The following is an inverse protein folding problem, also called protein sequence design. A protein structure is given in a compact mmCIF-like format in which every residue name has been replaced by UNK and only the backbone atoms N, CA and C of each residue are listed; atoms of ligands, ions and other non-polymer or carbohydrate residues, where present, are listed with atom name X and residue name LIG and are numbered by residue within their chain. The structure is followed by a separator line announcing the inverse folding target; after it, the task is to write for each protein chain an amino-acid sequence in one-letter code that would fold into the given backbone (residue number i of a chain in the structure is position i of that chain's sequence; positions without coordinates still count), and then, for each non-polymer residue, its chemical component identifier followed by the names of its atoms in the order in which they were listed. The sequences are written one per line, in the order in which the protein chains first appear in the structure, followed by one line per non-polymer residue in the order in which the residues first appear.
data_IF_436229640489
#
_entry.id   IF_436229640489
#
_cell.length_a   1.000
_cell.length_b   1.000
_cell.length_c   1.000
_cell.angle_alpha   90.00
_cell.angle_beta   90.00
_cell.angle_gamma   90.00
#
_symmetry.space_group_name_H-M   'P 1'
#
loop_
_entity.id
_entity.type
_entity.pdbx_description
1 polymer ?
#
# COMPACT_ATOMS: atom_id res chain seq x y z
N UNK A 1 -12.68 -22.14 9.83
CA UNK A 1 -12.13 -23.32 8.94
C UNK A 1 -11.08 -24.05 9.78
N UNK A 2 -11.04 -25.17 8.95
CA UNK A 2 -10.45 -26.41 9.89
C UNK A 2 -8.72 -25.67 9.31
N UNK A 3 -7.16 -25.86 9.81
CA UNK A 3 -6.00 -25.74 9.66
C UNK A 3 -5.76 -25.95 8.44
N UNK A 4 -6.26 -27.75 8.07
CA UNK A 4 -5.79 -28.30 6.59
C UNK A 4 -6.25 -27.65 5.96
N UNK A 5 -7.80 -27.38 6.21
CA UNK A 5 -8.36 -26.76 4.73
C UNK A 5 -8.05 -25.64 4.28
N UNK A 6 -7.91 -24.07 5.50
CA UNK A 6 -7.22 -22.84 5.24
C UNK A 6 -5.64 -23.33 4.75
N UNK A 7 -4.85 -23.74 5.28
CA UNK A 7 -3.45 -23.67 4.66
C UNK A 7 -3.23 -24.53 3.38
N UNK A 8 -4.47 -25.65 2.66
CA UNK A 8 -4.58 -25.76 1.27
C UNK A 8 -5.00 -24.74 0.28
N UNK A 9 -5.99 -23.55 1.04
CA UNK A 9 -6.15 -22.87 0.05
C UNK A 9 -4.96 -21.95 0.17
N UNK A 10 -4.55 -21.16 1.07
CA UNK A 10 -3.73 -20.30 0.78
C UNK A 10 -2.48 -21.19 0.46
N UNK A 11 -1.84 -22.08 0.26
CA UNK A 11 -0.55 -22.46 0.04
C UNK A 11 -0.45 -22.04 -1.87
N UNK A 12 -1.10 -22.25 -2.59
CA UNK A 12 -0.89 -21.56 -3.72
C UNK A 12 -0.65 -20.14 -3.65
N UNK A 13 -1.15 -19.08 -2.91
CA UNK A 13 -1.12 -17.84 -3.39
C UNK A 13 0.38 -17.54 -2.14
N UNK A 14 0.45 -18.22 -1.07
CA UNK A 14 1.76 -17.69 -0.54
C UNK A 14 2.88 -18.55 -1.42
N UNK A 15 2.93 -19.34 -2.12
CA UNK A 15 3.95 -19.84 -3.20
C UNK A 15 4.47 -18.59 -4.68
N UNK A 16 2.89 -18.03 -4.50
CA UNK A 16 3.23 -17.23 -5.70
C UNK A 16 4.06 -15.98 -4.85
N UNK A 17 3.39 -15.42 -4.06
CA UNK A 17 4.08 -14.07 -3.91
C UNK A 17 5.37 -14.59 -3.36
N UNK A 18 5.78 -15.50 -2.29
CA UNK A 18 7.40 -15.62 -2.33
C UNK A 18 8.52 -15.69 -3.69
N UNK A 19 7.62 -16.27 -4.59
CA UNK A 19 7.92 -17.01 -5.97
C UNK A 19 8.52 -14.99 -6.60
N UNK A 20 6.83 -14.58 -6.66
CA UNK A 20 7.88 -12.95 -7.57
C UNK A 20 8.04 -12.54 -6.66
N UNK A 21 8.21 -12.16 -5.58
CA UNK A 21 8.85 -11.17 -4.43
C UNK A 21 10.45 -11.74 -4.60
N UNK A 22 11.13 -13.05 -4.59
CA UNK A 22 11.96 -13.33 -4.82
C UNK A 22 12.72 -13.56 -6.09
N UNK A 23 11.84 -13.41 -7.72
CA UNK A 23 12.27 -12.98 -8.64
C UNK A 23 12.60 -11.50 -8.93
N UNK A 24 12.02 -10.76 -8.43
CA UNK A 24 11.75 -9.09 -8.23
C UNK A 24 13.06 -9.00 -7.42
N UNK A 25 13.13 -9.38 -6.43
CA UNK A 25 14.57 -9.06 -5.54
C UNK A 25 15.80 -9.67 -6.06
N UNK A 26 15.94 -10.44 -6.96
CA UNK A 26 17.19 -11.31 -7.79
C UNK A 26 17.26 -10.10 -9.26
N UNK A 27 16.36 -9.97 -9.55
CA UNK A 27 16.22 -8.69 -10.57
C UNK A 27 17.22 -7.97 -10.37
N UNK A 28 16.60 -7.01 -8.92
CA UNK A 28 17.12 -5.68 -8.25
C UNK A 28 18.58 -5.62 -7.87
N UNK A 29 18.90 -6.73 -7.41
CA UNK A 29 20.17 -6.38 -7.33
C UNK A 29 20.91 -7.05 -8.55
N UNK A 30 20.30 -7.79 -9.26
CA UNK A 30 20.74 -7.94 -10.82
C UNK A 30 21.52 -6.70 -11.40
N UNK A 31 20.69 -5.52 -11.15
CA UNK A 31 20.90 -4.28 -12.02
C UNK A 31 22.23 -3.93 -12.06
N UNK A 32 22.35 -2.99 -13.39
CA UNK A 32 24.10 -2.58 -12.92
C UNK A 32 23.99 -1.16 -12.23
N UNK A 33 22.80 -0.57 -12.12
CA UNK A 33 22.18 0.43 -10.96
C UNK A 33 21.16 -0.21 -10.47
N UNK A 34 21.68 0.53 -8.80
CA UNK A 34 20.38 -0.23 -8.18
C UNK A 34 19.43 1.02 -7.80
N UNK A 35 18.08 0.87 -8.23
CA UNK A 35 17.16 1.82 -8.01
C UNK A 35 16.51 1.12 -6.95
N UNK A 36 16.01 2.04 -6.16
CA UNK A 36 15.04 2.17 -4.89
C UNK A 36 13.75 1.80 -5.02
N UNK A 37 13.06 2.06 -6.19
CA UNK A 37 11.62 1.86 -6.92
C UNK A 37 11.71 0.50 -7.39
N UNK A 38 12.94 -0.49 -7.72
CA UNK A 38 13.00 -1.64 -8.01
C UNK A 38 12.92 -2.80 -6.90
N UNK A 39 13.72 -2.22 -5.81
CA UNK A 39 13.83 -2.58 -4.78
C UNK A 39 12.80 -2.72 -3.72
N UNK A 40 11.69 -1.52 -4.11
CA UNK A 40 10.16 -1.55 -3.23
C UNK A 40 9.48 -2.20 -3.42
N UNK A 41 9.41 -2.44 -4.88
CA UNK A 41 8.60 -3.32 -5.67
C UNK A 41 8.63 -4.56 -4.64
N UNK A 42 9.94 -5.23 -5.03
CA UNK A 42 10.27 -6.33 -4.37
C UNK A 42 9.78 -6.55 -2.86
N UNK A 43 9.93 -5.33 -2.18
CA UNK A 43 9.56 -5.47 -0.92
C UNK A 43 8.36 -5.36 -0.77
N UNK A 44 7.68 -4.59 -1.39
CA UNK A 44 6.26 -4.66 -1.21
C UNK A 44 5.48 -6.00 -1.20
N UNK A 45 6.17 -7.00 -1.90
CA UNK A 45 5.55 -8.85 -1.59
C UNK A 45 5.81 -9.17 -0.16
N UNK A 46 6.61 -8.30 0.74
CA UNK A 46 6.37 -9.12 1.68
C UNK A 46 5.45 -8.79 2.83
N UNK A 47 4.76 -7.65 2.47
CA UNK A 47 3.19 -6.92 2.97
C UNK A 47 2.11 -8.17 2.35
N UNK A 48 2.45 -8.97 1.19
CA UNK A 48 1.18 -9.54 0.69
C UNK A 48 1.12 -11.12 1.80
N UNK A 49 2.56 -11.65 2.08
CA UNK A 49 2.70 -12.58 2.46
C UNK A 49 2.27 -12.04 4.12
N UNK A 50 2.57 -11.44 4.38
CA UNK A 50 1.87 -10.63 5.75
C UNK A 50 0.12 -10.53 5.62
N UNK A 51 0.21 -10.09 4.91
CA UNK A 51 -1.78 -9.96 4.25
C UNK A 51 -2.31 -11.72 4.61
N UNK A 52 -1.62 -12.40 3.93
CA UNK A 52 -1.82 -13.98 3.64
C UNK A 52 -1.94 -14.54 5.10
N UNK A 53 -0.82 -14.38 6.03
CA UNK A 53 -0.92 -14.85 7.37
C UNK A 53 -1.90 -13.99 8.23
N UNK A 54 -2.33 -13.02 8.12
CA UNK A 54 -3.20 -12.23 8.89
C UNK A 54 -5.06 -12.88 8.26
N UNK A 55 -5.12 -13.40 6.98
CA UNK A 55 -6.32 -14.11 6.52
C UNK A 55 -6.35 -15.39 6.57
N UNK A 56 -5.22 -16.38 7.10
CA UNK A 56 -5.22 -17.44 7.26
C UNK A 56 -5.96 -17.93 9.19
N UNK A 57 -5.13 -16.72 10.03
CA UNK A 57 -6.01 -16.53 11.32
C UNK A 57 -7.60 -16.03 11.20
N UNK A 58 -7.60 -14.94 10.30
CA UNK A 58 -9.19 -14.87 10.19
C UNK A 58 -10.58 -16.12 9.47
N UNK A 59 -9.75 -16.67 8.45
CA UNK A 59 -10.15 -17.86 8.30
C UNK A 59 -10.60 -19.36 8.94
N UNK A 60 -9.28 -19.05 9.96
CA UNK A 60 -9.48 -20.39 10.99
C UNK A 60 -9.95 -19.96 12.19
N UNK A 61 -11.12 -18.92 12.46
CA UNK A 61 -11.10 -18.13 13.71
C UNK A 61 -10.47 -18.05 14.74
N UNK A 62 -9.08 -17.67 14.54
CA UNK A 62 -7.65 -18.11 15.43
C UNK A 62 -7.72 -17.00 16.01
N UNK A 63 -6.63 -16.59 17.05
CA UNK A 63 -6.24 -15.15 17.62
C UNK A 63 -4.70 -15.43 17.12
N UNK A 64 -4.29 -14.07 16.31
CA UNK A 64 -2.48 -13.95 16.49
C UNK A 64 -1.95 -12.71 17.71
N UNK A 65 -1.07 -12.78 18.12
CA UNK A 65 -0.74 -11.61 19.10
C UNK A 65 -1.70 -11.36 20.05
N UNK A 66 -2.70 -11.90 20.39
CA UNK A 66 -3.91 -11.37 21.19
C UNK A 66 -5.29 -10.66 20.42
N UNK A 67 -5.02 -10.67 18.99
CA UNK A 67 -5.99 -10.27 18.30
C UNK A 67 -6.85 -11.12 17.43
N UNK A 68 -8.10 -10.87 17.87
CA UNK A 68 -9.52 -11.65 16.93
C UNK A 68 -10.14 -11.21 15.93
N UNK A 69 -11.41 -11.43 15.65
CA UNK A 69 -12.45 -10.87 14.73
C UNK A 69 -12.65 -9.30 15.73
N UNK A 70 -12.93 -8.12 14.73
CA UNK A 70 -12.70 -7.83 13.69
C UNK A 70 -11.34 -7.49 13.01
N UNK A 71 -10.34 -7.38 14.14
CA UNK A 71 -8.85 -7.15 13.87
C UNK A 71 -7.96 -8.01 12.89
N UNK A 72 -8.24 -9.18 12.77
CA UNK A 72 -7.52 -10.07 12.19
C UNK A 72 -7.38 -9.70 10.54
N UNK A 73 -9.07 -9.40 10.06
CA UNK A 73 -8.94 -9.04 8.72
C UNK A 73 -9.13 -7.73 8.59
N UNK A 74 -9.19 -6.88 9.39
CA UNK A 74 -8.72 -5.32 9.24
C UNK A 74 -7.20 -5.64 8.75
N UNK A 75 -6.47 -6.30 9.52
CA UNK A 75 -4.76 -6.48 9.41
C UNK A 75 -4.61 -7.22 7.95
N UNK A 76 -5.24 -7.74 7.93
CA UNK A 76 -5.29 -8.52 6.41
C UNK A 76 -5.63 -7.63 5.08
N UNK A 77 -6.52 -7.17 5.21
CA UNK A 77 -6.62 -5.95 4.13
C UNK A 77 -5.56 -4.52 4.31
N UNK A 78 -5.40 -4.73 5.22
CA UNK A 78 -4.45 -3.37 5.44
C UNK A 78 -2.83 -3.70 5.27
N UNK A 79 -2.50 -4.84 4.86
CA UNK A 79 -0.80 -5.26 4.68
C UNK A 79 -1.37 -5.55 2.89
N UNK A 80 -2.46 -5.50 2.77
CA UNK A 80 -2.22 -5.97 1.25
C UNK A 80 -2.82 -4.73 0.58
N UNK A 81 -3.59 -3.80 1.14
CA UNK A 81 -4.16 -2.89 0.54
C UNK A 81 -3.40 -1.63 0.68
N UNK A 82 -3.03 -1.18 1.90
CA UNK A 82 -2.08 -0.14 2.43
C UNK A 82 -0.55 -0.34 2.67
N UNK A 83 0.07 -1.98 2.67
CA UNK A 83 1.29 -2.46 2.61
C UNK A 83 1.50 -2.16 1.08
N UNK A 84 1.10 -3.36 0.35
CA UNK A 84 1.73 -3.94 -0.99
C UNK A 84 1.29 -2.73 -1.77
N UNK A 85 -0.20 -2.51 -2.06
CA UNK A 85 -0.73 -1.55 -3.27
C UNK A 85 -0.06 -0.20 -2.94
N UNK A 86 0.50 0.44 -1.21
CA UNK A 86 0.62 1.69 -1.68
C UNK A 86 2.55 1.69 -2.04
N UNK A 87 3.15 0.93 -1.16
CA UNK A 87 4.57 1.03 -2.33
C UNK A 87 4.43 0.84 -3.66
N UNK A 88 3.69 -0.08 -4.17
CA UNK A 88 3.69 -0.56 -5.70
C UNK A 88 3.22 0.72 -6.26
N UNK A 89 2.39 1.72 -6.11
CA UNK A 89 2.05 2.40 -6.75
C UNK A 89 2.72 3.91 -6.91
N UNK A 90 3.80 3.70 -5.42
CA UNK A 90 4.88 5.01 -5.44
C UNK A 90 5.96 4.52 -6.24
N UNK A 91 6.08 3.10 -6.34
CA UNK A 91 7.36 2.87 -6.56
C UNK A 91 6.87 3.03 -8.31
N UNK A 92 5.95 2.53 -8.79
CA UNK A 92 5.18 2.76 -10.28
C UNK A 92 5.65 4.10 -10.56
N UNK A 93 5.07 4.91 -9.73
CA UNK A 93 4.98 6.84 -9.79
C UNK A 93 6.60 7.33 -10.15
N UNK A 94 7.80 6.46 -9.71
CA UNK A 94 8.78 7.06 -10.27
C UNK A 94 9.39 6.77 -11.45
N UNK A 95 8.42 5.68 -12.84
CA UNK A 95 8.87 5.93 -14.06
C UNK A 95 8.49 7.00 -14.72
N UNK A 96 7.26 7.45 -14.28
CA UNK A 96 6.07 8.16 -14.97
C UNK A 96 6.71 9.42 -14.64
N UNK A 97 7.10 9.92 -13.93
CA UNK A 97 8.10 11.76 -13.94
C UNK A 97 9.20 11.83 -14.21
N UNK A 98 9.25 12.93 -15.06
CA UNK A 98 10.17 13.33 -15.87
C UNK A 98 11.12 14.22 -14.80
N UNK A 99 10.78 14.76 -13.75
CA UNK A 99 11.64 16.02 -13.07
C UNK A 99 12.28 15.34 -11.91
N UNK A 100 13.57 15.47 -12.06
CA UNK A 100 14.86 14.84 -11.36
C UNK A 100 14.10 15.28 -9.47
N UNK A 101 13.33 16.33 -9.30
CA UNK A 101 13.31 16.72 -7.85
C UNK A 101 12.08 15.64 -7.47
N UNK A 102 11.27 16.01 -8.12
CA UNK A 102 10.01 15.39 -7.96
C UNK A 102 10.25 13.52 -7.51
N UNK A 103 10.99 12.99 -8.69
CA UNK A 103 11.28 11.89 -8.37
C UNK A 103 12.15 11.49 -7.26
N UNK A 104 13.10 12.55 -6.70
CA UNK A 104 13.56 12.62 -5.74
C UNK A 104 13.10 12.34 -4.18
N UNK A 105 11.53 12.82 -4.49
CA UNK A 105 10.82 13.24 -3.39
C UNK A 105 10.36 11.59 -3.56
N UNK A 106 9.73 11.22 -4.48
CA UNK A 106 9.04 9.76 -4.86
C UNK A 106 10.08 8.78 -4.00
N UNK A 107 10.94 8.64 -4.39
CA UNK A 107 12.04 7.61 -3.37
C UNK A 107 11.98 7.95 -2.33
N UNK A 108 12.10 9.18 -1.64
CA UNK A 108 12.41 9.08 -0.48
C UNK A 108 10.98 9.03 0.31
N UNK A 109 9.91 9.27 -0.59
CA UNK A 109 8.53 8.31 0.17
C UNK A 109 8.46 6.98 0.11
N UNK A 110 9.20 6.09 -0.31
CA UNK A 110 9.45 4.90 -0.54
C UNK A 110 9.56 3.91 0.76
N UNK A 111 10.45 4.89 1.22
CA UNK A 111 11.50 4.61 3.00
C UNK A 111 10.01 5.34 3.87
N UNK A 112 9.38 6.39 3.76
CA UNK A 112 8.61 7.02 4.35
C UNK A 112 7.43 6.24 4.66
N UNK A 113 6.81 5.12 3.87
CA UNK A 113 5.92 4.31 3.80
C UNK A 113 5.84 3.28 5.11
N UNK A 114 7.28 2.39 5.13
CA UNK A 114 7.18 1.29 6.17
C UNK A 114 7.67 2.51 7.57
N UNK A 115 8.27 3.23 7.47
CA UNK A 115 8.25 4.20 8.58
C UNK A 115 6.66 4.96 9.05
N UNK A 116 6.13 5.47 8.19
CA UNK A 116 4.41 5.55 8.72
C UNK A 116 4.02 4.40 8.92
N UNK A 117 4.28 2.97 8.58
CA UNK A 117 3.73 1.84 8.78
C UNK A 117 3.87 1.19 10.29
N UNK A 118 5.21 1.42 10.82
CA UNK A 118 5.56 1.22 11.85
C UNK A 118 5.05 2.21 12.74
N UNK A 119 4.82 2.95 12.65
CA UNK A 119 4.22 4.44 13.58
C UNK A 119 2.87 3.95 13.94
N UNK A 120 2.01 3.56 12.95
CA UNK A 120 0.66 3.29 12.86
C UNK A 120 0.75 1.73 13.79
N UNK A 121 2.09 0.80 13.18
CA UNK A 121 1.48 -0.42 14.16
C UNK A 121 1.22 -0.19 15.67
N UNK A 122 2.75 0.61 16.25
CA UNK A 122 2.40 0.85 17.53
C UNK A 122 1.54 1.68 18.37
N UNK A 123 1.07 2.77 17.19
CA UNK A 123 -0.57 3.33 17.59
C UNK A 123 -1.31 2.11 18.36
N UNK A 124 -2.05 1.11 16.82
CA UNK A 124 -2.39 -0.38 16.91
C UNK A 124 -1.96 -0.98 18.76
N UNK A 125 -0.71 -1.01 18.85
CA UNK A 125 -0.20 -1.62 20.31
C UNK A 125 -0.55 -0.98 21.61
N UNK A 126 -0.84 0.14 21.23
CA UNK A 126 -1.15 1.24 22.66
C UNK A 126 -0.26 2.19 22.74
N UNK A 127 0.97 2.28 21.83
CA UNK A 127 1.66 3.41 21.95
C UNK A 127 0.90 5.27 21.98
N UNK A 128 1.04 5.97 23.19
CA UNK A 128 0.21 7.21 22.93
C UNK A 128 0.87 8.00 21.76
N UNK A 129 -0.16 8.94 20.85
CA UNK A 129 0.18 9.62 19.85
C UNK A 129 0.56 9.16 18.72
N UNK A 130 0.70 7.68 18.51
CA UNK A 130 1.14 7.24 17.41
C UNK A 130 0.23 6.54 16.39
N UNK A 131 -0.77 6.46 16.56
CA UNK A 131 -2.20 6.41 15.60
C UNK A 131 -2.21 8.03 14.90
N UNK A 132 -2.28 9.11 15.50
CA UNK A 132 -2.04 10.55 15.25
C UNK A 132 -1.35 10.40 14.27
N UNK A 133 0.10 10.03 14.46
CA UNK A 133 1.01 10.43 13.94
C UNK A 133 1.02 9.37 12.76
N UNK A 134 1.02 8.37 13.07
CA UNK A 134 0.66 8.00 11.62
C UNK A 134 -0.20 7.56 10.60
N UNK A 135 -1.36 8.36 11.28
CA UNK A 135 -2.58 8.88 10.05
C UNK A 135 -1.74 10.16 9.42
N UNK A 136 -1.29 10.92 10.04
CA UNK A 136 -0.63 12.56 9.25
C UNK A 136 0.15 12.30 8.90
N UNK A 137 1.19 11.50 9.00
CA UNK A 137 2.24 11.07 8.29
C UNK A 137 2.33 10.31 6.60
N UNK A 138 0.91 9.15 6.97
CA UNK A 138 0.28 8.59 5.54
C UNK A 138 -0.52 9.77 4.77
N UNK A 139 -0.99 11.01 5.59
CA UNK A 139 -1.77 11.67 4.77
C UNK A 139 -0.52 12.98 3.91
N UNK A 140 0.14 12.90 4.68
CA UNK A 140 1.54 13.86 4.10
C UNK A 140 1.71 13.37 2.97
N UNK A 141 2.31 11.94 2.98
CA UNK A 141 3.14 11.12 2.02
C UNK A 141 1.86 11.06 0.99
N UNK A 142 0.64 10.55 0.95
CA UNK A 142 -0.14 10.80 0.01
C UNK A 142 -0.30 11.68 -0.97
N UNK A 143 -0.22 12.95 -0.49
CA UNK A 143 -0.64 14.63 -0.31
C UNK A 143 1.00 14.61 -1.13
N UNK A 144 2.04 14.35 -0.90
CA UNK A 144 2.99 14.39 -1.56
C UNK A 144 3.40 13.82 -2.67
N UNK A 145 2.81 12.26 -2.51
CA UNK A 145 2.78 11.31 -4.09
C UNK A 145 2.12 12.16 -4.92
N UNK A 146 0.54 12.24 -4.41
CA UNK A 146 -0.16 13.28 -5.58
C UNK A 146 0.37 14.36 -6.00
N UNK A 147 0.98 15.45 -5.20
CA UNK A 147 1.48 16.68 -6.03
C UNK A 147 2.70 15.90 -6.95
N UNK A 148 3.45 15.28 -6.32
CA UNK A 148 4.69 15.25 -7.00
C UNK A 148 4.26 15.05 -8.35
N UNK A 149 3.38 13.36 -8.89
CA UNK A 149 3.04 12.57 -10.12
C UNK A 149 2.46 13.48 -10.96
N UNK A 150 1.43 14.45 -9.67
CA UNK A 150 0.64 15.33 -11.36
C UNK A 150 1.34 16.99 -11.87
N UNK A 151 2.39 17.15 -11.05
CA UNK A 151 3.32 18.55 -11.31
C UNK A 151 4.89 18.36 -11.85
N UNK A 152 5.19 16.82 -11.71
CA UNK A 152 6.58 16.27 -11.88
C UNK A 152 6.68 16.18 -13.54
N UNK A 153 6.44 16.83 -14.29
CA UNK A 153 6.11 16.26 -16.10
C UNK A 153 6.04 14.61 -16.38
N UNK A 154 4.38 14.53 -16.06
CA UNK A 154 4.41 13.06 -16.41
C UNK A 154 4.23 12.74 -18.23
N UNK A 155 5.37 12.86 -18.56
CA UNK A 155 5.40 13.13 -20.47
C UNK A 155 5.35 11.98 -20.75
N UNK A 156 5.58 11.14 -20.06
CA UNK A 156 5.68 9.37 -20.42
C UNK A 156 4.46 8.82 -20.26
N UNK A 157 3.32 9.16 -20.14
CA UNK A 157 1.90 8.29 -19.82
C UNK A 157 0.83 9.36 -20.48
N UNK A 158 0.29 8.51 -21.40
CA UNK A 158 -1.19 8.99 -22.40
C UNK A 158 -2.13 9.75 -21.64
N UNK A 159 -2.94 10.54 -21.50
CA UNK A 159 -3.53 10.99 -21.29
C UNK A 159 -4.50 10.28 -20.26
N UNK A 160 -5.51 9.71 -20.50
CA UNK A 160 -6.26 8.69 -20.18
C UNK A 160 -5.72 8.45 -18.60
N UNK A 161 -4.60 7.38 -19.06
CA UNK A 161 -3.99 6.10 -18.13
C UNK A 161 -3.43 7.53 -16.91
N UNK A 162 -2.88 8.28 -17.37
CA UNK A 162 -2.87 9.47 -16.31
C UNK A 162 -4.04 9.87 -15.72
N UNK A 163 -5.14 10.40 -16.07
CA UNK A 163 -6.25 10.75 -15.52
C UNK A 163 -6.20 9.46 -14.41
N UNK A 164 -6.73 8.06 -14.89
CA UNK A 164 -6.61 7.34 -14.04
C UNK A 164 -5.54 7.10 -12.67
N UNK A 165 -4.46 7.39 -13.08
CA UNK A 165 -3.53 7.42 -11.75
C UNK A 165 -3.60 8.68 -10.99
N UNK A 166 -4.09 9.96 -11.56
CA UNK A 166 -4.65 11.43 -10.91
C UNK A 166 -5.84 11.03 -9.66
N UNK A 167 -6.72 10.34 -10.41
CA UNK A 167 -7.35 9.67 -9.70
C UNK A 167 -7.30 8.57 -8.49
N UNK A 168 -6.53 7.48 -8.82
CA UNK A 168 -5.82 6.38 -8.12
C UNK A 168 -5.34 7.12 -6.84
N UNK A 169 -4.12 8.69 -7.00
CA UNK A 169 -4.06 9.11 -6.08
C UNK A 169 -4.52 10.14 -5.13
N UNK A 170 -5.69 10.47 -5.86
CA UNK A 170 -6.87 11.52 -4.70
C UNK A 170 -7.47 10.88 -3.92
N UNK A 171 -7.55 9.55 -3.97
CA UNK A 171 -8.25 8.54 -3.23
C UNK A 171 -7.83 8.20 -1.53
N UNK A 172 -6.49 7.97 -1.99
CA UNK A 172 -6.29 8.16 -0.10
C UNK A 172 -5.97 8.97 0.35
N UNK A 173 -6.00 10.43 -0.15
CA UNK A 173 -6.05 11.62 0.18
C UNK A 173 -7.23 11.65 1.12
N UNK A 174 -8.07 11.35 0.38
CA UNK A 174 -9.76 11.45 0.78
C UNK A 174 -10.08 10.80 2.00
N UNK A 175 -9.33 9.20 1.61
CA UNK A 175 -10.11 8.18 2.45
C UNK A 175 -9.24 8.47 3.78
N UNK A 176 -8.03 9.35 3.63
CA UNK A 176 -7.16 9.76 5.10
C UNK A 176 -8.08 10.88 5.88
N UNK A 177 -8.70 11.60 5.58
CA UNK A 177 -9.61 12.45 6.32
C UNK A 177 -10.22 11.87 7.67
N UNK A 178 -11.15 10.63 6.96
CA UNK A 178 -11.94 9.80 8.09
C UNK A 178 -11.01 9.42 9.12
N UNK A 179 -9.47 8.88 8.53
CA UNK A 179 -9.06 8.19 9.32
C UNK A 179 -8.57 8.64 10.21
N UNK A 180 -8.11 10.16 10.25
CA UNK A 180 -7.20 11.27 10.63
C UNK A 180 -8.42 11.88 11.68
N UNK A 181 -9.76 11.86 11.37
CA UNK A 181 -10.37 12.37 12.33
C UNK A 181 -11.16 10.97 13.65
N UNK A 182 -10.73 10.10 13.42
CA UNK A 182 -11.10 8.45 14.22
C UNK A 182 -9.63 8.40 14.87
N UNK A 183 -8.52 8.76 14.57
CA UNK A 183 -6.90 9.34 15.10
C UNK A 183 -7.41 9.99 16.65
N UNK A 184 -7.97 11.19 16.09
CA UNK A 184 -7.74 12.34 17.01
C UNK A 184 -9.42 11.97 17.72
N UNK A 185 -9.90 11.32 18.02
CA UNK A 185 -10.93 11.11 19.05
C UNK A 185 -12.18 11.70 18.49
N UNK A 186 -12.52 11.66 17.26
CA UNK A 186 -13.78 12.61 15.86
C UNK A 186 -14.46 11.67 15.04
N UNK A 187 -14.32 10.07 15.56
CA UNK A 187 -15.21 9.09 14.47
C UNK A 187 -15.93 9.97 13.51
N UNK A 188 -16.00 9.74 12.32
CA UNK A 188 -17.07 10.31 11.39
C UNK A 188 -18.05 8.69 11.11
N UNK A 189 -17.13 7.89 11.19
CA UNK A 189 -17.62 6.60 10.62
C UNK A 189 -17.48 5.57 12.21
N UNK A 190 -18.37 4.86 12.60
CA UNK A 190 -18.44 3.29 13.24
C UNK A 190 -16.82 2.79 12.42
N UNK A 191 -16.72 2.15 13.56
CA UNK A 191 -15.35 0.91 12.85
C UNK A 191 -15.55 0.24 11.42
N UNK A 192 -16.60 -0.49 11.28
CA UNK A 192 -16.97 -1.41 10.60
C UNK A 192 -17.73 -0.50 9.57
N UNK A 193 -18.20 0.40 9.49
CA UNK A 193 -18.08 2.04 8.43
C UNK A 193 -16.60 2.07 7.45
N UNK A 194 -16.05 2.76 8.93
CA UNK A 194 -14.58 2.96 7.76
C UNK A 194 -13.97 1.84 7.73
N UNK A 195 -13.65 0.38 8.30
CA UNK A 195 -12.79 -0.61 7.26
C UNK A 195 -12.98 -0.58 6.03
N UNK A 196 -15.06 -0.31 6.02
CA UNK A 196 -15.42 -0.84 4.41
C UNK A 196 -15.43 0.54 3.37
N UNK A 197 -15.31 1.38 4.38
CA UNK A 197 -15.21 2.63 3.60
C UNK A 197 -13.50 3.09 3.13
N UNK A 198 -12.71 3.08 4.21
CA UNK A 198 -11.60 3.27 4.15
C UNK A 198 -10.53 1.93 3.29
N UNK A 199 -11.12 0.86 3.59
CA UNK A 199 -10.83 -0.47 2.78
C UNK A 199 -10.76 -0.26 1.80
N UNK A 200 -12.38 -0.80 1.23
CA UNK A 200 -12.93 -0.79 -0.41
C UNK A 200 -12.63 0.15 -1.26
N UNK A 201 -12.34 1.51 -0.80
CA UNK A 201 -11.97 2.36 -1.42
C UNK A 201 -11.02 2.98 -1.86
N UNK A 202 -9.67 1.91 -1.25
CA UNK A 202 -8.62 1.97 -1.50
C UNK A 202 -8.03 1.38 -2.18
N UNK A 203 -8.96 0.09 -1.82
CA UNK A 203 -8.71 -1.50 -2.68
C UNK A 203 -9.39 -1.26 -4.40
N UNK A 204 -10.12 -0.41 -4.33
CA UNK A 204 -10.70 -0.46 -6.31
C UNK A 204 -10.34 1.38 -6.66
N UNK A 205 -9.87 1.96 -5.44
CA UNK A 205 -10.09 3.25 -6.07
C UNK A 205 -8.41 3.72 -6.33
N UNK A 206 -7.41 3.61 -5.22
CA UNK A 206 -6.45 3.32 -5.50
C UNK A 206 -5.32 2.40 -5.80
N UNK A 207 -5.29 1.07 -5.49
CA UNK A 207 -5.05 0.17 -5.75
C UNK A 207 -5.43 -0.60 -6.89
N UNK A 208 -6.61 -0.68 -7.52
CA UNK A 208 -6.79 -0.92 -8.58
C UNK A 208 -7.18 -0.22 -9.87
N UNK A 209 -7.69 0.88 -9.63
CA UNK A 209 -7.57 2.23 -10.85
C UNK A 209 -5.80 2.54 -10.91
N UNK A 210 -4.92 2.40 -9.93
CA UNK A 210 -3.32 2.73 -10.08
C UNK A 210 -2.71 1.71 -10.85
N UNK A 211 -3.48 0.41 -10.62
CA UNK A 211 -2.57 -0.34 -11.33
C UNK A 211 -3.26 -0.70 -13.05
N UNK A 212 -5.00 -0.34 -13.00
CA UNK A 212 -5.14 -0.27 -14.66
C UNK A 212 -4.34 0.79 -15.08
N UNK A 213 -4.27 2.10 -14.58
CA UNK A 213 -3.29 3.38 -15.11
C UNK A 213 -1.32 2.64 -15.62
N UNK A 214 -1.20 1.96 -14.92
CA UNK A 214 0.16 1.47 -15.24
C UNK A 214 -0.06 0.42 -16.23
N UNK A 215 -0.85 -0.36 -16.24
CA UNK A 215 -1.16 -1.38 -17.10
C UNK A 215 -0.99 -1.03 -18.46
N UNK A 216 -2.30 0.44 -18.65
CA UNK A 216 -3.10 1.01 -19.94
C UNK A 216 -1.84 2.14 -20.94
N UNK A 217 -0.75 2.61 -19.49
CA UNK A 217 -0.18 3.77 -19.97
C UNK A 217 1.25 3.05 -19.36
N UNK A 218 1.83 2.49 -19.57
CA UNK A 218 3.12 1.86 -19.68
C UNK A 218 3.81 2.26 -20.57
N UNK A 219 5.05 3.49 -19.55
CA UNK A 219 6.29 3.68 -20.23
C UNK A 219 6.59 3.24 -20.96
N UNK A 220 7.51 3.79 -22.17
CA UNK A 220 8.30 2.33 -23.04
C UNK A 220 9.86 2.25 -21.96
N UNK A 221 9.87 1.33 -22.46
CA UNK A 221 10.86 0.61 -21.47
C UNK A 221 12.05 1.50 -21.91
N UNK A 222 12.81 2.17 -20.58
CA UNK A 222 14.55 2.59 -20.96
C UNK A 222 15.61 1.31 -21.04
#
# INVERSE_FOLDING_TARGET
MSYDTVAFILAGPFFIAILVGSILLKRAFSLRKFLPEEFALAFAWVFVVGSLIWLAVYLSDSTLLGFGTPWTWLAAAHFMFAGFGALTITALSCSVVADSRMRRVLRTLLIAHPIAYLITAAGISGYPFCDELGASCYLLIFTTEFWAVNFGKPNRMALYPRLLLTLALAVPVLTLMPAEAWAFGRPIFDLAEMVQYHGIVNAVGHVGLGLIAFFWGRPPLQ
#
